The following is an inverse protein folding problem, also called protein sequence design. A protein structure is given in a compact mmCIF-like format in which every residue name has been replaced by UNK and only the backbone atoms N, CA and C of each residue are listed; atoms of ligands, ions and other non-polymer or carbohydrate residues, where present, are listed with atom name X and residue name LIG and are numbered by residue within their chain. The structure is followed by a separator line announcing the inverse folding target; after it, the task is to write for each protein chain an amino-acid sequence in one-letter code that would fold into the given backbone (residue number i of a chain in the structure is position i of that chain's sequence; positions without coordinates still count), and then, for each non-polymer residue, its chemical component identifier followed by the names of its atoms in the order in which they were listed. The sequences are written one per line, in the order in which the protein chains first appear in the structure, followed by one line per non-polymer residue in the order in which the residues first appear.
data_IF_158304825734
#
_entry.id   IF_158304825734
#
_cell.length_a   1.000
_cell.length_b   1.000
_cell.length_c   1.000
_cell.angle_alpha   90.00
_cell.angle_beta   90.00
_cell.angle_gamma   90.00
#
_symmetry.space_group_name_H-M   'P 1'
#
loop_
_entity.id
_entity.type
_entity.pdbx_description
1 polymer ?
#
# COMPACT_ATOMS: atom_id res chain seq x y z
N UNK A 1 -8.10 22.79 5.61
CA UNK A 1 -9.12 21.78 6.58
C UNK A 1 -9.39 21.94 8.37
N UNK A 2 -10.64 22.75 8.17
CA UNK A 2 -11.03 22.84 10.00
C UNK A 2 -10.74 22.19 10.92
N UNK A 3 -10.12 22.32 11.78
CA UNK A 3 -9.93 21.00 12.78
C UNK A 3 -11.25 20.89 13.62
N UNK A 4 -12.04 19.02 13.30
CA UNK A 4 -13.07 19.01 13.91
C UNK A 4 -13.16 18.71 15.77
N UNK A 5 -14.39 19.58 15.96
CA UNK A 5 -14.34 19.87 17.26
C UNK A 5 -15.14 18.32 17.82
N UNK A 6 -14.37 17.57 18.42
CA UNK A 6 -14.76 16.35 19.25
C UNK A 6 -15.10 15.94 20.38
N UNK A 7 -15.18 17.17 21.08
CA UNK A 7 -15.37 17.42 22.61
C UNK A 7 -16.87 16.44 23.00
N UNK A 8 -18.41 17.21 21.55
CA UNK A 8 -19.24 16.74 22.07
C UNK A 8 -19.47 15.36 21.78
N UNK A 9 -18.72 14.58 21.08
CA UNK A 9 -18.53 13.28 20.72
C UNK A 9 -19.03 12.31 21.88
N UNK A 10 -19.92 10.87 21.56
CA UNK A 10 -19.62 9.85 22.53
C UNK A 10 -19.07 8.67 21.89
N UNK A 11 -18.39 7.99 22.71
CA UNK A 11 -18.22 6.89 22.76
C UNK A 11 -19.41 5.79 22.50
N UNK A 12 -19.33 4.76 21.65
CA UNK A 12 -20.14 3.55 20.87
C UNK A 12 -18.65 2.60 20.72
N UNK A 13 -19.38 1.40 21.32
CA UNK A 13 -18.57 -0.19 21.07
C UNK A 13 -19.39 -0.06 19.90
N UNK A 14 -18.44 -0.79 18.17
CA UNK A 14 -18.59 -1.12 17.24
C UNK A 14 -19.61 -2.26 17.27
N UNK A 15 -19.47 -3.43 18.30
CA UNK A 15 -20.58 -4.06 18.55
C UNK A 15 -22.05 -3.87 18.75
N UNK A 16 -22.14 -2.52 19.21
CA UNK A 16 -23.20 -2.31 19.73
C UNK A 16 -23.85 -1.46 18.06
N UNK A 17 -23.05 -1.07 17.13
CA UNK A 17 -23.54 -0.47 15.75
C UNK A 17 -24.24 -1.06 14.98
N UNK A 18 -23.18 -2.61 14.87
CA UNK A 18 -22.82 -3.68 13.81
C UNK A 18 -23.36 -4.89 14.13
N UNK A 19 -23.67 -5.98 13.22
CA UNK A 19 -23.28 -7.06 13.03
C UNK A 19 -22.05 -7.35 12.47
N UNK A 20 -21.51 -8.39 13.23
CA UNK A 20 -20.00 -8.50 12.44
C UNK A 20 -19.93 -10.27 12.75
N UNK A 21 -19.90 -10.81 11.25
CA UNK A 21 -20.00 -12.31 10.75
C UNK A 21 -19.08 -12.48 10.40
N UNK A 22 -18.87 -13.49 9.69
CA UNK A 22 -18.00 -14.21 8.99
C UNK A 22 -18.48 -13.77 7.30
N UNK A 23 -18.39 -13.30 5.78
CA UNK A 23 -18.44 -13.52 4.54
C UNK A 23 -18.86 -14.23 4.16
N UNK A 24 -20.42 -14.77 3.61
CA UNK A 24 -20.33 -15.91 3.08
C UNK A 24 -19.68 -16.35 1.67
N UNK A 25 -19.31 -17.45 1.31
CA UNK A 25 -18.34 -17.45 0.23
C UNK A 25 -19.18 -18.74 -0.56
N UNK A 26 -18.19 -19.20 -1.83
CA UNK A 26 -18.41 -20.48 -2.44
C UNK A 26 -17.92 -21.80 -1.48
N UNK A 27 -16.79 -21.47 -0.61
CA UNK A 27 -16.03 -22.47 -0.44
C UNK A 27 -15.26 -23.38 -1.87
N UNK A 28 -14.85 -22.49 -2.40
CA UNK A 28 -14.08 -23.12 -3.47
C UNK A 28 -12.49 -22.68 -3.26
N UNK A 29 -11.53 -23.28 -4.17
CA UNK A 29 -9.96 -23.08 -4.03
C UNK A 29 -9.79 -21.86 -5.06
N UNK A 30 -8.90 -21.37 -4.62
CA UNK A 30 -8.51 -19.97 -5.78
C UNK A 30 -8.40 -20.39 -7.33
N UNK A 31 -7.90 -21.72 -7.75
CA UNK A 31 -7.76 -21.91 -9.11
C UNK A 31 -9.73 -22.22 -9.87
N UNK A 32 -10.09 -22.62 -8.97
CA UNK A 32 -11.65 -22.57 -9.35
C UNK A 32 -12.53 -21.43 -9.09
N UNK A 33 -12.62 -21.10 -8.57
CA UNK A 33 -12.95 -19.53 -7.47
C UNK A 33 -12.70 -18.71 -8.98
N UNK A 34 -11.30 -18.63 -9.10
CA UNK A 34 -10.84 -17.34 -10.31
C UNK A 34 -10.60 -18.03 -11.61
N UNK A 35 -11.52 -18.87 -12.31
CA UNK A 35 -11.27 -19.99 -13.32
C UNK A 35 -12.03 -18.90 -14.52
N UNK A 36 -13.10 -18.49 -13.76
CA UNK A 36 -13.24 -17.26 -15.17
C UNK A 36 -13.85 -15.63 -14.97
N UNK A 37 -13.12 -15.06 -15.96
CA UNK A 37 -12.88 -13.99 -15.53
C UNK A 37 -14.32 -13.09 -15.43
N UNK A 38 -15.01 -12.02 -15.10
CA UNK A 38 -16.48 -11.42 -15.24
C UNK A 38 -16.19 -9.98 -14.35
N UNK A 39 -17.48 -9.41 -14.02
CA UNK A 39 -17.45 -7.89 -12.78
C UNK A 39 -17.79 -8.43 -11.55
N UNK A 40 -17.65 -9.32 -10.69
CA UNK A 40 -17.90 -9.57 -9.82
C UNK A 40 -16.86 -9.73 -8.95
N UNK A 41 -16.65 -8.38 -7.80
CA UNK A 41 -15.52 -8.60 -7.38
C UNK A 41 -15.30 -9.60 -6.01
N UNK A 42 -14.44 -10.30 -6.22
CA UNK A 42 -13.98 -11.51 -4.78
C UNK A 42 -13.31 -10.45 -3.96
N UNK A 43 -13.84 -10.29 -2.71
CA UNK A 43 -13.22 -9.80 -1.44
C UNK A 43 -12.27 -10.83 -0.68
N UNK A 44 -10.85 -10.30 -0.67
CA UNK A 44 -9.93 -11.95 0.37
C UNK A 44 -9.14 -10.80 1.68
N UNK A 45 -8.62 -11.51 2.16
CA UNK A 45 -7.96 -11.00 3.43
C UNK A 45 -6.34 -10.52 2.88
N UNK A 46 -6.78 -9.36 1.75
CA UNK A 46 -5.45 -8.68 1.05
C UNK A 46 -5.85 -7.01 2.04
N UNK A 47 -4.59 -6.25 2.00
CA UNK A 47 -4.36 -4.84 2.61
C UNK A 47 -4.73 -4.13 1.70
N UNK A 48 -4.68 -4.65 -0.08
CA UNK A 48 -4.27 -3.87 -1.23
C UNK A 48 -5.49 -3.97 -1.78
N UNK A 49 -5.81 -3.23 -3.16
CA UNK A 49 -6.85 -2.53 -4.09
C UNK A 49 -8.01 -3.10 -3.60
N UNK A 50 -8.37 -2.14 -2.39
CA UNK A 50 -9.25 -2.32 -1.42
C UNK A 50 -9.96 -3.59 -0.60
N UNK A 51 -9.04 -4.86 -0.59
CA UNK A 51 -9.09 -6.49 -0.34
C UNK A 51 -9.59 -7.48 -1.50
N UNK A 52 -9.63 -6.58 -2.77
CA UNK A 52 -10.30 -7.34 -4.41
C UNK A 52 -9.23 -7.91 -4.21
N UNK A 53 -9.59 -9.33 -4.60
CA UNK A 53 -8.63 -10.39 -5.19
C UNK A 53 -8.43 -10.58 -6.46
N UNK A 54 -9.95 -10.41 -7.51
CA UNK A 54 -9.80 -10.58 -8.55
C UNK A 54 -11.55 -10.25 -9.03
N UNK A 55 -11.85 -10.22 -10.29
CA UNK A 55 -13.08 -10.46 -10.81
C UNK A 55 -13.33 -11.34 -11.19
N UNK A 56 -14.86 -11.78 -11.28
CA UNK A 56 -15.26 -13.28 -11.51
C UNK A 56 -16.76 -13.11 -12.08
N UNK A 57 -16.88 -14.16 -12.99
CA UNK A 57 -18.45 -14.25 -13.67
C UNK A 57 -19.55 -15.06 -12.43
N UNK A 58 -18.90 -15.77 -11.27
CA UNK A 58 -19.89 -16.24 -10.27
C UNK A 58 -20.95 -14.68 -9.94
N UNK A 59 -21.99 -15.30 -9.00
CA UNK A 59 -23.18 -14.35 -8.44
C UNK A 59 -22.44 -13.89 -7.09
N UNK A 60 -22.98 -12.76 -6.93
CA UNK A 60 -22.52 -12.04 -5.44
C UNK A 60 -22.86 -13.31 -4.36
N UNK A 61 -22.00 -13.27 -3.29
CA UNK A 61 -22.81 -14.07 -1.76
C UNK A 61 -23.20 -12.63 -0.77
N UNK A 62 -22.72 -11.84 -1.45
CA UNK A 62 -23.37 -10.55 0.27
C UNK A 62 -22.94 -9.40 -0.91
N UNK A 63 -24.24 -8.56 -0.48
CA UNK A 63 -24.38 -7.05 -0.54
C UNK A 63 -23.62 -6.19 -0.52
N UNK A 64 -23.42 -5.23 -1.56
CA UNK A 64 -22.38 -3.99 -0.67
C UNK A 64 -23.28 -2.76 -0.03
N UNK A 65 -22.26 -1.92 0.32
CA UNK A 65 -22.62 -0.93 1.45
C UNK A 65 -21.87 -1.47 2.68
N UNK A 66 -21.48 -2.31 2.84
CA UNK A 66 -20.46 -2.80 4.03
C UNK A 66 -19.47 -2.06 4.18
N UNK A 67 -18.94 -2.18 5.77
CA UNK A 67 -17.53 -2.63 6.09
C UNK A 67 -16.86 -3.81 6.09
N UNK A 68 -15.93 -4.24 5.27
CA UNK A 68 -15.12 -5.89 5.74
C UNK A 68 -13.84 -5.70 6.03
N UNK A 69 -13.35 -6.56 6.77
CA UNK A 69 -12.09 -6.75 6.69
C UNK A 69 -11.50 -8.25 7.51
N UNK A 70 -10.24 -8.00 7.16
CA UNK A 70 -9.33 -9.75 7.21
C UNK A 70 -9.26 -10.07 9.07
N UNK A 71 -9.23 -10.80 9.13
CA UNK A 71 -9.18 -11.22 10.40
C UNK A 71 -7.70 -12.39 10.92
N UNK A 72 -7.07 -12.05 10.05
CA UNK A 72 -5.90 -13.33 9.89
C UNK A 72 -4.58 -12.43 10.22
N UNK A 73 -4.71 -10.95 10.18
CA UNK A 73 -3.33 -10.25 10.58
C UNK A 73 -3.41 -9.08 11.67
N UNK A 74 -3.10 -7.54 10.58
CA UNK A 74 -3.36 -6.48 10.83
C UNK A 74 -4.90 -5.60 10.79
N UNK A 75 -4.96 -4.64 11.36
CA UNK A 75 -6.16 -3.86 11.15
C UNK A 75 -5.81 -3.21 9.87
N UNK A 76 -4.83 -3.49 9.33
CA UNK A 76 -4.83 -2.50 7.74
C UNK A 76 -5.80 -3.50 6.19
N UNK A 77 -6.19 -4.54 6.78
CA UNK A 77 -7.31 -4.74 5.50
C UNK A 77 -8.51 -4.36 5.85
N UNK A 78 -9.16 -3.39 6.00
CA UNK A 78 -10.30 -2.72 6.59
C UNK A 78 -10.75 -1.89 5.38
N UNK A 79 -11.82 -2.05 4.96
CA UNK A 79 -12.43 -1.68 3.90
C UNK A 79 -14.14 -1.02 3.97
N UNK A 80 -14.29 -0.40 2.83
CA UNK A 80 -15.71 -0.23 2.42
C UNK A 80 -16.11 -0.91 1.00
N UNK A 81 -17.03 -2.00 1.05
CA UNK A 81 -17.62 -2.68 -0.51
C UNK A 81 -18.65 -1.93 -0.72
N UNK A 82 -18.69 -0.85 -1.81
CA UNK A 82 -19.61 -0.13 -2.60
C UNK A 82 -20.49 -1.05 -3.15
N UNK A 83 -19.83 -2.39 -3.73
CA UNK A 83 -20.50 -3.05 -4.89
C UNK A 83 -21.23 -4.20 -3.87
N UNK A 84 -22.01 -5.62 -4.63
CA UNK A 84 -21.99 -6.69 -4.01
C UNK A 84 -20.57 -7.16 -4.73
N UNK A 85 -20.31 -8.05 -3.81
CA UNK A 85 -19.07 -8.82 -3.94
C UNK A 85 -19.21 -10.57 -3.40
N UNK A 86 -18.38 -11.26 -3.58
CA UNK A 86 -18.43 -12.65 -3.47
C UNK A 86 -17.27 -12.58 -2.16
N UNK A 87 -17.76 -12.84 -1.07
CA UNK A 87 -16.67 -13.26 0.63
C UNK A 87 -15.94 -14.14 0.41
N UNK A 88 -14.78 -14.02 1.26
CA UNK A 88 -13.35 -15.13 1.27
C UNK A 88 -13.18 -15.15 2.43
N UNK A 89 -12.67 -16.66 2.90
CA UNK A 89 -12.25 -17.18 4.09
C UNK A 89 -11.44 -15.84 4.86
N UNK A 90 -11.88 -16.18 6.15
CA UNK A 90 -10.93 -14.89 6.72
C UNK A 90 -11.30 -13.40 6.84
N UNK A 91 -12.56 -13.37 6.32
CA UNK A 91 -12.87 -12.13 5.78
C UNK A 91 -14.54 -11.59 6.43
N UNK A 92 -14.30 -10.61 7.13
CA UNK A 92 -15.16 -10.08 8.34
C UNK A 92 -15.97 -8.94 7.60
N UNK A 93 -17.81 -9.20 7.43
CA UNK A 93 -18.40 -8.34 7.28
C UNK A 93 -19.11 -7.64 7.98
N UNK A 94 -19.21 -6.23 8.16
CA UNK A 94 -19.73 -5.78 9.38
C UNK A 94 -20.91 -5.05 8.97
N UNK A 95 -22.00 -5.49 9.24
CA UNK A 95 -23.77 -5.32 8.94
C UNK A 95 -24.29 -4.15 10.09
N UNK A 96 -24.70 -3.28 9.33
CA UNK A 96 -24.98 -2.00 10.16
C UNK A 96 -26.52 -2.39 10.60
N UNK A 97 -27.44 -2.67 12.17
CA UNK A 97 -28.30 -2.65 12.87
C UNK A 97 -29.16 -1.76 12.58
N UNK A 98 -29.01 -0.55 12.00
CA UNK A 98 -29.64 0.67 11.61
C UNK A 98 -29.44 0.78 9.97
N UNK A 99 -30.67 1.03 9.79
CA UNK A 99 -30.78 1.81 7.49
C UNK A 99 -30.50 3.00 7.97
N UNK A 100 -30.59 3.93 8.84
CA UNK A 100 -30.11 5.33 8.49
C UNK A 100 -28.42 5.19 7.95
N UNK A 101 -27.88 4.00 8.14
CA UNK A 101 -26.25 4.55 7.50
C UNK A 101 -26.45 4.95 6.14
N UNK A 102 -26.10 5.63 5.61
CA UNK A 102 -25.57 5.95 4.31
C UNK A 102 -23.90 5.52 3.61
N UNK A 103 -23.71 5.62 2.61
CA UNK A 103 -21.94 5.63 2.45
C UNK A 103 -21.61 6.67 2.72
N UNK A 104 -21.76 7.55 2.84
CA UNK A 104 -20.78 8.79 3.13
C UNK A 104 -20.90 8.54 4.81
N UNK A 105 -22.11 8.49 5.59
CA UNK A 105 -21.67 8.02 7.08
C UNK A 105 -20.98 6.62 7.71
N UNK A 106 -20.75 6.08 6.63
CA UNK A 106 -20.09 4.66 6.51
C UNK A 106 -18.77 4.79 6.00
N UNK A 107 -18.33 5.82 5.57
CA UNK A 107 -17.36 6.17 5.00
C UNK A 107 -15.96 7.22 6.21
N UNK A 108 -17.33 7.54 7.18
CA UNK A 108 -17.01 8.43 8.17
C UNK A 108 -16.40 7.44 9.38
N UNK A 109 -17.49 6.60 9.53
CA UNK A 109 -17.21 5.64 10.36
C UNK A 109 -15.89 4.68 9.78
N UNK A 110 -15.88 4.06 9.03
CA UNK A 110 -14.53 3.64 8.51
C UNK A 110 -13.19 4.59 8.62
N UNK A 111 -13.12 5.45 8.76
CA UNK A 111 -11.69 6.28 9.28
C UNK A 111 -11.94 6.38 10.89
N UNK A 112 -13.13 6.71 11.69
CA UNK A 112 -13.00 6.06 13.16
C UNK A 112 -12.23 4.81 13.18
N UNK A 113 -13.25 4.45 12.76
CA UNK A 113 -12.51 2.54 12.76
C UNK A 113 -11.18 2.13 13.11
N UNK A 114 -10.76 2.51 11.66
CA UNK A 114 -9.44 2.03 11.39
C UNK A 114 -8.72 2.87 12.42
N UNK A 115 -8.60 4.10 12.27
CA UNK A 115 -8.06 4.73 13.51
C UNK A 115 -7.76 4.50 14.90
N UNK A 116 -8.98 3.55 15.83
CA UNK A 116 -9.32 3.07 16.85
C UNK A 116 -8.07 1.30 16.60
N UNK A 117 -8.67 0.81 15.77
CA UNK A 117 -8.30 -0.69 15.23
C UNK A 117 -6.38 0.15 15.45
N UNK A 118 -6.09 0.52 14.23
CA UNK A 118 -4.58 0.88 14.01
C UNK A 118 -3.99 1.09 15.30
N UNK A 119 -4.44 1.82 16.57
CA UNK A 119 -3.83 2.12 17.83
C UNK A 119 -3.73 1.09 18.90
N UNK A 120 -4.72 0.31 18.34
CA UNK A 120 -4.44 -1.32 19.34
C UNK A 120 -2.99 -2.24 18.96
N UNK A 121 -2.62 -1.42 18.06
CA UNK A 121 -1.15 -2.59 17.51
C UNK A 121 -1.10 -4.17 17.23
N UNK A 122 -2.17 -4.41 16.28
CA UNK A 122 -2.02 -5.67 16.04
C UNK A 122 -1.23 -5.95 14.93
N UNK A 123 -0.83 -7.31 15.03
CA UNK A 123 -0.11 -7.95 14.57
C UNK A 123 0.11 -9.91 13.92
N UNK A 124 0.89 -10.70 13.39
CA UNK A 124 0.96 -12.27 13.63
C UNK A 124 0.57 -12.90 14.72
N UNK A 125 0.80 -12.23 16.23
CA UNK A 125 0.82 -13.10 17.96
C UNK A 125 -0.67 -12.21 18.08
N UNK A 126 -0.83 -11.07 17.81
CA UNK A 126 -1.67 -10.30 18.54
C UNK A 126 -2.69 -10.00 17.34
N UNK A 127 -3.65 -11.04 16.83
CA UNK A 127 -4.33 -10.76 15.83
C UNK A 127 -5.74 -10.10 15.78
N UNK A 128 -5.95 -9.03 15.01
CA UNK A 128 -7.28 -8.83 14.53
C UNK A 128 -8.46 -9.32 14.53
N UNK A 129 -9.25 -10.04 15.48
CA UNK A 129 -10.19 -10.70 15.23
C UNK A 129 -11.21 -10.18 15.56
N UNK A 130 -12.64 -10.62 15.12
CA UNK A 130 -13.74 -10.38 15.04
C UNK A 130 -14.31 -10.19 16.52
N UNK A 131 -13.71 -10.94 17.85
CA UNK A 131 -14.48 -10.48 18.78
C UNK A 131 -13.81 -9.31 19.14
N UNK A 132 -12.48 -9.03 19.13
CA UNK A 132 -11.97 -7.81 18.93
C UNK A 132 -12.48 -6.17 18.47
N UNK A 133 -13.08 -6.72 17.14
CA UNK A 133 -13.41 -5.51 16.56
C UNK A 133 -14.45 -5.31 17.07
N UNK A 134 -15.91 -6.10 17.54
CA UNK A 134 -16.77 -5.47 18.38
C UNK A 134 -16.52 -5.02 19.82
N UNK A 135 -15.29 -5.46 20.25
CA UNK A 135 -15.06 -4.52 21.70
C UNK A 135 -14.49 -2.75 21.27
N UNK A 136 -14.27 -3.04 20.11
CA UNK A 136 -13.42 -1.27 19.70
C UNK A 136 -14.30 -0.09 20.16
N UNK A 137 -13.93 0.94 20.61
CA UNK A 137 -14.72 2.04 20.86
C UNK A 137 -14.23 2.74 20.21
N UNK A 138 -15.65 3.23 19.77
CA UNK A 138 -15.20 4.96 18.00
C UNK A 138 -16.12 5.95 18.79
N UNK A 139 -15.62 7.38 18.85
CA UNK A 139 -16.26 7.97 18.92
C UNK A 139 -16.65 8.73 18.21
N UNK A 140 -17.90 9.13 18.04
CA UNK A 140 -19.06 9.81 16.71
C UNK A 140 -19.64 10.76 17.34
N UNK A 141 -19.91 11.86 15.96
CA UNK A 141 -20.99 13.03 16.51
C UNK A 141 -22.29 12.61 17.02
N UNK A 142 -22.99 12.89 17.42
CA UNK A 142 -24.21 12.98 18.29
C UNK A 142 -24.82 14.28 18.29
N UNK A 143 -26.66 14.23 18.07
CA UNK A 143 -27.30 14.83 18.80
C UNK A 143 -28.75 14.54 18.98
N UNK A 144 -29.07 15.28 20.14
CA UNK A 144 -29.87 14.65 20.95
C UNK A 144 -29.74 13.36 21.56
N UNK A 145 -28.47 13.30 21.89
CA UNK A 145 -27.95 11.67 22.77
C UNK A 145 -27.98 10.90 21.45
N UNK A 146 -28.45 11.08 20.27
CA UNK A 146 -28.28 9.73 19.01
C UNK A 146 -27.40 10.36 17.95
N UNK A 147 -27.22 8.80 17.31
CA UNK A 147 -26.24 9.58 16.23
C UNK A 147 -26.57 10.34 14.68
N UNK A 148 -25.48 11.49 14.75
CA UNK A 148 -25.86 12.48 13.89
C UNK A 148 -25.23 11.98 12.73
N UNK A 149 -25.89 10.82 12.05
CA UNK A 149 -25.98 10.47 10.29
C UNK A 149 -25.86 11.75 9.31
N UNK A 150 -26.52 12.23 9.60
CA UNK A 150 -26.56 13.48 9.11
C UNK A 150 -25.08 14.45 8.95
N UNK A 151 -24.46 15.01 9.94
CA UNK A 151 -23.68 15.46 10.32
C UNK A 151 -22.50 14.51 9.60
N UNK A 152 -21.88 13.23 9.75
CA UNK A 152 -21.28 12.67 9.32
C UNK A 152 -20.77 12.42 7.71
N UNK A 153 -22.26 12.47 7.21
CA UNK A 153 -22.43 12.74 5.53
C UNK A 153 -21.94 13.71 5.27
N UNK A 154 -22.61 15.11 5.94
CA UNK A 154 -22.46 16.31 5.60
C UNK A 154 -20.03 16.71 5.72
N UNK A 155 -20.18 15.79 6.12
CA UNK A 155 -18.37 15.79 6.62
C UNK A 155 -17.32 15.69 5.66
N UNK A 156 -18.09 14.38 5.29
CA UNK A 156 -17.29 13.74 3.95
C UNK A 156 -17.79 14.16 3.12
N UNK A 157 -19.18 15.10 2.65
CA UNK A 157 -19.39 15.35 1.21
C UNK A 157 -18.81 16.88 1.04
N UNK A 158 -18.85 17.26 2.30
CA UNK A 158 -18.09 18.91 2.44
C UNK A 158 -16.35 18.54 1.77
N UNK A 159 -15.95 17.55 2.74
CA UNK A 159 -14.40 17.48 2.29
C UNK A 159 -13.92 16.86 0.90
N UNK A 160 -15.13 15.98 0.37
CA UNK A 160 -14.94 15.13 -1.13
C UNK A 160 -15.28 16.85 -2.27
N UNK A 161 -16.33 17.95 -1.72
CA UNK A 161 -16.23 19.09 -2.66
C UNK A 161 -14.88 19.93 -2.40
N UNK A 162 -14.25 19.89 -1.30
CA UNK A 162 -13.51 20.33 -0.77
C UNK A 162 -12.26 20.24 -1.75
N UNK A 163 -11.71 18.33 -1.67
CA UNK A 163 -11.00 17.95 -2.39
C UNK A 163 -11.16 18.05 -3.86
N UNK A 164 -12.19 18.06 -4.43
CA UNK A 164 -12.58 18.45 -5.88
C UNK A 164 -12.39 19.66 -6.35
N UNK A 165 -13.05 20.91 -5.54
CA UNK A 165 -12.30 22.28 -5.50
C UNK A 165 -11.22 22.30 -5.66
N UNK A 166 -9.82 22.05 -4.92
CA UNK A 166 -8.54 21.70 -4.76
C UNK A 166 -8.17 21.13 -6.05
N UNK A 167 -8.42 19.51 -6.31
CA UNK A 167 -7.74 19.28 -7.90
C UNK A 167 -8.26 20.46 -8.67
N UNK A 168 -9.56 20.97 -8.77
CA UNK A 168 -9.94 21.60 -10.02
C UNK A 168 -9.20 23.23 -9.72
N UNK A 169 -8.65 23.65 -8.94
CA UNK A 169 -7.96 24.67 -8.64
C UNK A 169 -6.33 24.55 -9.30
N UNK A 170 -6.32 23.32 -9.35
CA UNK A 170 -4.19 22.41 -10.14
C UNK A 170 -4.67 22.44 -11.57
N UNK A 171 -5.43 22.69 -12.08
CA UNK A 171 -6.23 23.06 -13.25
C UNK A 171 -5.35 22.14 -14.41
N UNK A 172 -4.24 21.37 -13.73
CA UNK A 172 -3.64 20.47 -14.68
C UNK A 172 -3.39 18.79 -13.91
N UNK A 173 -4.51 18.81 -13.26
CA UNK A 173 -4.80 17.35 -12.78
C UNK A 173 -5.79 16.30 -13.94
N UNK A 174 -6.17 17.49 -14.12
CA UNK A 174 -7.27 16.46 -15.45
C UNK A 174 -6.34 16.74 -16.90
N UNK A 175 -5.10 16.92 -17.20
CA UNK A 175 -5.17 16.53 -17.84
C UNK A 175 -3.44 15.69 -17.64
N UNK A 176 -3.82 15.57 -16.30
CA UNK A 176 -2.80 14.46 -16.64
C UNK A 176 -3.80 12.49 -16.05
N UNK A 177 -4.21 12.72 -15.78
CA UNK A 177 -5.79 11.93 -15.56
C UNK A 177 -5.81 11.27 -17.29
N UNK A 178 -6.51 12.04 -17.77
CA UNK A 178 -6.53 12.33 -19.41
C UNK A 178 -5.76 11.59 -20.30
N UNK A 179 -4.32 11.77 -20.01
CA UNK A 179 -3.07 11.59 -20.39
C UNK A 179 -2.32 10.20 -19.74
N UNK A 180 -2.89 9.22 -19.65
CA UNK A 180 -1.96 8.27 -19.11
C UNK A 180 -0.52 8.16 -19.94
N UNK A 181 0.53 8.08 -19.30
CA UNK A 181 1.36 7.70 -20.10
C UNK A 181 2.05 6.35 -20.91
N UNK A 182 1.79 7.44 -22.20
CA UNK A 182 1.94 6.41 -23.51
C UNK A 182 3.26 5.63 -22.85
N UNK A 183 3.33 4.48 -23.37
CA UNK A 183 4.76 3.35 -23.57
C UNK A 183 4.77 3.23 -24.91
N UNK A 184 4.34 4.35 -26.13
CA UNK A 184 4.16 4.04 -26.93
C UNK A 184 5.89 4.63 -27.13
N UNK A 185 6.64 3.64 -27.89
CA UNK A 185 8.10 3.79 -28.23
C UNK A 185 9.07 3.14 -27.20
N UNK A 186 8.52 2.98 -26.11
CA UNK A 186 9.34 2.26 -24.96
C UNK A 186 9.84 1.17 -25.16
N UNK A 187 11.47 0.91 -24.93
CA UNK A 187 12.34 -0.27 -25.44
C UNK A 187 12.37 -0.73 -23.93
N UNK A 188 13.23 -2.07 -24.47
CA UNK A 188 13.36 -3.49 -23.24
C UNK A 188 14.93 -3.09 -23.04
N UNK A 189 15.06 -2.93 -21.85
CA UNK A 189 16.23 -2.69 -21.85
C UNK A 189 16.42 -3.66 -20.10
N UNK A 190 17.36 -4.75 -20.49
CA UNK A 190 18.17 -5.57 -19.50
C UNK A 190 19.03 -4.91 -18.33
N UNK A 191 18.61 -5.17 -16.91
CA UNK A 191 18.70 -4.41 -15.64
C UNK A 191 21.14 -4.10 -15.41
N UNK A 192 21.13 -5.42 -15.90
CA UNK A 192 22.69 -5.80 -15.76
C UNK A 192 23.16 -4.67 -16.71
N UNK A 193 22.29 -4.16 -17.97
CA UNK A 193 23.18 -3.15 -19.04
C UNK A 193 22.72 -1.75 -18.63
N UNK A 194 21.81 -1.30 -17.43
CA UNK A 194 21.49 0.12 -17.11
C UNK A 194 22.50 0.10 -15.48
N UNK A 195 22.03 -0.97 -14.93
CA UNK A 195 22.80 -0.82 -13.48
C UNK A 195 24.24 -1.79 -13.33
N UNK A 196 25.00 -0.90 -12.77
CA UNK A 196 25.94 -1.97 -11.60
C UNK A 196 24.84 -2.35 -10.42
N UNK A 197 25.20 -4.04 -10.89
CA UNK A 197 24.13 -4.63 -9.51
C UNK A 197 25.31 -5.49 -8.46
N UNK A 198 25.08 -5.27 -7.40
CA UNK A 198 25.93 -5.69 -6.31
C UNK A 198 25.03 -5.87 -4.88
N UNK A 199 25.91 -6.37 -3.78
CA UNK A 199 25.09 -6.64 -2.34
C UNK A 199 25.91 -5.97 -1.86
N UNK A 200 25.41 -5.77 -0.42
CA UNK A 200 26.00 -5.36 0.86
C UNK A 200 27.43 -6.39 1.24
N UNK A 201 27.80 -5.76 2.17
CA UNK A 201 28.61 -6.74 3.11
C UNK A 201 27.51 -7.08 4.21
N UNK A 202 28.24 -8.56 4.40
CA UNK A 202 27.23 -9.35 5.61
C UNK A 202 27.06 -8.51 7.12
N UNK A 203 25.97 -8.61 6.51
CA UNK A 203 25.29 -7.66 8.07
C UNK A 203 24.43 -8.44 8.50
N UNK A 204 24.11 -8.53 10.14
CA UNK A 204 23.29 -8.74 10.71
C UNK A 204 22.88 -7.33 11.81
N UNK A 205 21.66 -7.42 11.56
CA UNK A 205 20.55 -6.09 12.34
C UNK A 205 21.00 -6.27 14.14
N UNK A 206 21.37 -7.47 14.66
CA UNK A 206 21.14 -7.83 16.26
C UNK A 206 22.70 -7.76 16.46
N UNK A 207 23.57 -6.95 15.83
CA UNK A 207 25.27 -6.75 16.12
C UNK A 207 24.78 -5.10 16.28
N UNK A 208 23.92 -4.30 15.92
CA UNK A 208 24.17 -3.14 15.80
C UNK A 208 23.03 -2.47 17.37
N UNK A 209 23.67 -1.47 17.31
CA UNK A 209 22.83 -0.70 18.88
C UNK A 209 21.77 0.50 18.03
N UNK A 210 20.94 1.09 19.07
CA UNK A 210 20.20 2.14 18.23
C UNK A 210 20.87 3.36 17.79
N UNK A 211 20.75 4.35 16.80
CA UNK A 211 21.37 5.20 16.29
C UNK A 211 20.48 5.84 14.54
N UNK A 212 21.22 6.48 13.98
CA UNK A 212 21.02 7.46 13.11
C UNK A 212 20.93 6.97 11.71
N UNK A 213 21.79 5.66 11.61
CA UNK A 213 21.86 5.19 10.22
C UNK A 213 20.62 4.40 9.70
N UNK A 214 20.19 4.13 8.73
CA UNK A 214 19.11 2.96 8.29
C UNK A 214 19.80 2.04 8.36
N UNK A 215 19.28 0.95 8.91
CA UNK A 215 19.41 -0.89 8.46
C UNK A 215 18.32 -0.96 7.29
N UNK A 216 18.77 -1.29 6.22
CA UNK A 216 17.81 -1.76 5.24
C UNK A 216 18.61 -2.72 4.85
N UNK A 217 17.18 -3.49 4.56
CA UNK A 217 16.99 -5.34 4.62
C UNK A 217 15.82 -5.67 3.52
N UNK A 218 15.80 -6.82 3.47
CA UNK A 218 14.27 -7.19 2.17
C UNK A 218 12.61 -7.27 3.15
N UNK A 219 11.83 -6.61 2.35
CA UNK A 219 10.89 -6.37 3.05
C UNK A 219 9.60 -5.20 2.07
N UNK A 220 8.87 -5.26 1.83
CA UNK A 220 7.79 -3.97 1.23
C UNK A 220 7.41 -2.99 2.35
N UNK A 221 7.86 -2.63 3.68
CA UNK A 221 7.76 -1.09 4.23
C UNK A 221 8.82 -0.65 4.07
N UNK A 222 7.90 1.05 4.55
CA UNK A 222 9.16 1.63 5.38
C UNK A 222 10.20 1.94 4.90
N UNK A 223 10.15 2.16 3.34
CA UNK A 223 11.53 2.25 2.25
C UNK A 223 12.60 1.26 2.23
N UNK A 224 11.90 -0.30 3.20
CA UNK A 224 13.09 -1.43 3.61
C UNK A 224 13.92 -1.42 5.21
N UNK A 225 13.56 -0.05 5.26
CA UNK A 225 14.03 0.27 6.68
C UNK A 225 13.56 -0.35 7.92
N UNK A 226 14.64 -1.14 8.57
CA UNK A 226 14.00 -2.11 9.58
C UNK A 226 13.97 -1.51 11.11
N UNK A 227 15.07 -0.58 11.64
CA UNK A 227 15.59 0.59 12.16
C UNK A 227 16.81 1.19 11.63
N UNK A 228 17.12 2.52 12.69
CA UNK A 228 18.10 2.84 12.85
C UNK A 228 19.05 2.31 13.44
N UNK A 229 20.37 2.58 13.07
CA UNK A 229 21.88 1.46 13.80
C UNK A 229 23.02 3.07 13.73
N UNK A 230 23.80 2.22 14.88
CA UNK A 230 24.90 2.98 14.85
C UNK A 230 25.73 1.71 14.11
N UNK A 231 26.52 2.49 13.43
CA UNK A 231 27.22 1.66 12.81
C UNK A 231 28.80 1.02 13.72
N UNK A 232 29.65 0.26 13.14
CA UNK A 232 30.07 -0.15 14.07
C UNK A 232 31.44 0.63 13.50
N UNK A 233 32.79 0.69 14.24
CA UNK A 233 33.84 1.61 14.41
C UNK A 233 34.45 1.03 13.21
N UNK A 234 34.94 2.29 12.17
CA UNK A 234 35.62 2.10 11.02
C UNK A 234 34.35 1.64 9.71
N UNK A 235 33.20 1.12 10.15
CA UNK A 235 32.51 0.74 9.08
C UNK A 235 31.82 1.36 7.93
N UNK A 236 32.23 0.72 6.89
CA UNK A 236 32.00 1.24 5.77
C UNK A 236 30.39 1.15 4.90
N UNK A 237 29.79 2.70 5.06
CA UNK A 237 28.31 2.60 4.83
C UNK A 237 28.25 2.13 3.48
N UNK A 238 27.38 1.45 3.11
CA UNK A 238 26.49 1.20 1.76
C UNK A 238 26.07 2.66 0.99
N UNK A 239 26.73 2.93 0.29
CA UNK A 239 26.39 4.75 -0.84
C UNK A 239 24.76 4.82 -0.86
N UNK A 240 24.43 5.87 -0.12
CA UNK A 240 22.85 6.13 -1.18
C UNK A 240 23.15 6.49 -2.51
N UNK A 241 22.20 7.23 -3.03
CA UNK A 241 21.71 7.59 -4.23
C UNK A 241 21.56 6.03 -4.93
N UNK A 242 20.83 4.79 -4.62
CA UNK A 242 20.65 3.72 -5.53
C UNK A 242 19.62 3.14 -5.10
N UNK A 243 19.27 2.06 -6.06
CA UNK A 243 18.02 1.30 -5.79
C UNK A 243 18.12 -0.25 -4.86
N UNK A 244 17.34 -0.37 -3.75
CA UNK A 244 17.55 -1.82 -3.35
C UNK A 244 16.61 -2.44 -3.80
N UNK A 245 16.62 -3.64 -4.13
CA UNK A 245 15.78 -4.85 -4.38
C UNK A 245 15.44 -5.68 -3.68
N UNK A 246 14.17 -6.15 -2.97
CA UNK A 246 14.37 -7.46 -1.94
C UNK A 246 14.00 -8.69 -2.78
N UNK A 247 14.58 -9.50 -2.59
CA UNK A 247 14.88 -10.99 -3.27
C UNK A 247 13.62 -11.74 -3.08
N UNK A 248 13.30 -10.99 -2.19
CA UNK A 248 11.85 -12.09 -1.45
C UNK A 248 10.42 -12.08 -1.92
N UNK A 249 10.45 -10.67 -2.47
CA UNK A 249 8.73 -10.31 -2.79
C UNK A 249 9.25 -9.29 -3.70
N UNK A 250 9.91 -8.79 -4.44
CA UNK A 250 10.75 -8.01 -5.77
C UNK A 250 10.56 -6.41 -5.00
N UNK A 251 9.93 -5.84 -3.48
CA UNK A 251 9.91 -4.57 -3.55
C UNK A 251 11.42 -3.83 -3.79
N UNK A 252 10.91 -2.59 -4.48
CA UNK A 252 12.14 -2.14 -4.75
C UNK A 252 11.88 -0.74 -4.49
N UNK A 253 13.41 -0.09 -3.54
CA UNK A 253 13.38 1.51 -2.72
C UNK A 253 14.33 2.40 -2.97
N UNK A 254 14.18 3.59 -3.53
CA UNK A 254 15.53 4.54 -3.75
C UNK A 254 15.60 5.11 -2.32
N UNK A 255 17.51 4.47 -2.16
CA UNK A 255 17.70 4.99 -1.19
C UNK A 255 18.88 6.55 -1.20
N UNK A 256 17.93 7.47 -0.73
CA UNK A 256 18.45 9.00 -0.77
C UNK A 256 20.04 8.79 -0.19
N UNK A 257 20.08 8.37 1.33
CA UNK A 257 21.38 8.67 2.12
C UNK A 257 21.97 7.06 2.10
N UNK A 258 22.87 7.05 2.79
CA UNK A 258 24.24 6.30 3.06
C UNK A 258 23.63 5.21 4.05
N UNK A 259 23.52 3.81 4.05
CA UNK A 259 22.67 3.48 5.18
C UNK A 259 23.52 1.72 5.31
N UNK A 260 22.95 1.50 5.98
CA UNK A 260 23.51 -0.14 6.56
C UNK A 260 22.86 -1.28 5.58
N UNK A 261 23.19 -1.79 4.76
CA UNK A 261 22.41 -3.10 3.60
C UNK A 261 22.66 -4.05 4.37
N UNK A 262 21.36 -4.95 4.73
CA UNK A 262 21.52 -6.20 5.33
C UNK A 262 22.05 -7.42 4.02
N UNK A 263 23.00 -7.55 3.96
CA UNK A 263 23.82 -8.85 3.23
C UNK A 263 24.29 -10.07 3.75
N UNK A 264 24.84 -11.01 2.77
CA UNK A 264 25.39 -12.27 3.54
C UNK A 264 24.10 -13.00 3.00
N UNK A 265 24.21 -14.72 3.50
CA UNK A 265 23.43 -15.69 3.22
C UNK A 265 21.57 -15.09 3.05
N UNK A 266 21.37 -16.19 1.87
CA UNK A 266 19.41 -16.46 1.67
C UNK A 266 19.01 -14.25 1.62
N UNK A 267 18.38 -14.08 2.18
CA UNK A 267 17.27 -12.57 2.15
C UNK A 267 18.14 -11.32 1.44
N UNK A 268 19.53 -11.23 1.16
CA UNK A 268 20.46 -10.40 1.06
C UNK A 268 19.69 -9.27 0.24
N UNK A 269 19.38 -7.94 0.43
CA UNK A 269 19.02 -6.86 -0.61
C UNK A 269 19.64 -7.20 -1.94
N UNK A 270 19.48 -6.68 -2.94
CA UNK A 270 20.36 -5.85 -3.98
C UNK A 270 20.48 -4.96 -4.19
N UNK A 271 21.71 -4.31 -4.82
CA UNK A 271 21.70 -2.67 -4.96
C UNK A 271 21.94 -2.51 -6.50
N UNK A 272 20.95 -1.63 -6.94
CA UNK A 272 21.38 -1.79 -8.31
C UNK A 272 21.78 -0.05 -8.19
N UNK A 273 22.82 0.74 -9.34
CA UNK A 273 23.61 1.82 -9.12
C UNK A 273 23.61 2.31 -10.64
N UNK A 274 22.98 3.44 -10.86
CA UNK A 274 23.87 4.14 -12.10
C UNK A 274 24.17 5.40 -11.97
N UNK A 275 25.28 6.03 -12.89
CA UNK A 275 25.97 7.53 -12.83
C UNK A 275 24.76 8.42 -12.68
N UNK A 276 24.09 8.73 -13.74
CA UNK A 276 23.25 9.34 -14.37
C UNK A 276 21.48 8.94 -13.65
N UNK A 277 21.54 8.06 -12.58
CA UNK A 277 20.56 8.26 -11.90
C UNK A 277 20.48 8.99 -10.89
N UNK A 278 19.03 10.04 -10.42
CA UNK A 278 18.63 11.03 -9.63
C UNK A 278 17.63 10.38 -8.94
N UNK A 279 17.50 11.08 -7.57
CA UNK A 279 16.57 10.87 -6.72
C UNK A 279 14.66 10.78 -8.05
N UNK A 280 14.60 11.35 -8.25
CA UNK A 280 13.40 11.61 -9.03
C UNK A 280 13.62 10.27 -10.24
N UNK A 281 14.59 9.76 -10.87
CA UNK A 281 14.34 8.73 -11.78
C UNK A 281 14.44 7.76 -11.31
N UNK A 282 15.27 7.76 -10.14
CA UNK A 282 15.43 6.25 -8.97
C UNK A 282 14.23 5.91 -8.61
N UNK A 283 13.06 7.24 -8.39
CA UNK A 283 11.93 6.81 -7.40
C UNK A 283 10.35 6.35 -9.22
N UNK A 284 11.12 6.83 -9.86
CA UNK A 284 10.23 5.93 -11.36
C UNK A 284 10.93 4.26 -11.79
N UNK A 285 12.23 4.53 -11.61
CA UNK A 285 12.09 2.79 -11.63
C UNK A 285 12.39 2.19 -10.68
N UNK A 286 11.92 2.53 -9.39
CA UNK A 286 11.47 1.49 -8.10
C UNK A 286 9.95 1.18 -8.39
N UNK A 287 9.44 1.66 -9.27
CA UNK A 287 7.98 0.88 -9.51
C UNK A 287 8.08 0.05 -10.75
N UNK A 288 8.92 0.05 -11.36
CA UNK A 288 8.79 -0.65 -12.69
C UNK A 288 9.71 -1.76 -12.05
N UNK A 289 10.63 -1.90 -11.77
CA UNK A 289 11.87 -2.68 -11.27
C UNK A 289 10.74 -3.46 -9.91
N UNK A 290 9.98 -2.90 -9.19
CA UNK A 290 8.68 -3.92 -8.27
C UNK A 290 7.97 -4.34 -8.63
N UNK A 291 7.84 -4.22 -10.44
CA UNK A 291 6.69 -4.76 -11.03
C UNK A 291 7.47 -6.16 -12.06
N UNK A 292 8.56 -5.98 -12.10
CA UNK A 292 8.83 -6.63 -12.90
C UNK A 292 9.98 -8.04 -12.06
N UNK A 293 10.01 -7.74 -10.75
CA UNK A 293 10.36 -8.15 -9.57
C UNK A 293 9.47 -9.26 -8.86
N UNK A 294 8.28 -8.69 -8.52
CA UNK A 294 7.25 -9.00 -8.20
C UNK A 294 6.57 -10.88 -8.16
N UNK A 295 7.69 -11.55 -9.09
CA UNK A 295 7.17 -12.58 -9.22
C UNK A 295 8.06 -13.49 -8.37
N UNK A 296 9.26 -13.06 -7.69
CA UNK A 296 10.32 -13.57 -6.85
C UNK A 296 9.42 -13.36 -5.51
N UNK A 297 9.44 -14.47 -4.67
CA UNK A 297 8.59 -15.02 -3.61
C UNK A 297 10.01 -15.86 -2.71
N UNK A 298 9.34 -15.81 -1.32
CA UNK A 298 10.29 -16.64 -0.22
C UNK A 298 10.72 -18.07 -0.85
N UNK A 299 10.10 -18.87 -1.11
CA UNK A 299 10.47 -19.84 -1.82
C UNK A 299 11.02 -20.34 -3.31
N UNK A 300 11.03 -19.12 -3.86
CA UNK A 300 11.91 -18.56 -5.24
C UNK A 300 12.27 -17.38 -4.76
N UNK A 301 13.59 -17.13 -4.45
CA UNK A 301 13.87 -15.58 -4.16
C UNK A 301 14.75 -15.63 -5.28
N UNK A 302 14.79 -14.37 -5.68
CA UNK A 302 15.56 -13.08 -6.60
C UNK A 302 16.72 -13.50 -6.12
N UNK A 303 17.59 -13.37 -6.86
CA UNK A 303 19.23 -12.79 -6.43
C UNK A 303 20.15 -12.01 -7.25
N UNK A 304 21.05 -11.72 -6.76
CA UNK A 304 22.40 -10.96 -7.97
C UNK A 304 22.50 -11.09 -9.52
N UNK A 305 22.34 -12.22 -9.73
CA UNK A 305 22.65 -13.05 -10.93
C UNK A 305 20.94 -12.89 -11.84
N UNK A 306 19.93 -13.35 -11.23
CA UNK A 306 18.84 -13.27 -11.63
C UNK A 306 18.32 -12.42 -11.81
N UNK A 307 17.96 -11.38 -10.75
CA UNK A 307 17.98 -9.62 -10.94
C UNK A 307 18.47 -8.74 -12.18
N UNK A 308 19.86 -9.08 -12.65
CA UNK A 308 20.73 -8.86 -13.48
C UNK A 308 20.13 -9.26 -15.08
N UNK A 309 19.67 -10.47 -15.01
CA UNK A 309 18.97 -10.55 -16.23
C UNK A 309 17.33 -10.32 -17.08
N UNK A 310 16.80 -9.23 -15.52
CA UNK A 310 16.00 -8.96 -15.88
C UNK A 310 15.62 -7.96 -16.70
N UNK A 311 14.39 -8.15 -17.68
CA UNK A 311 13.79 -6.70 -18.69
C UNK A 311 13.03 -5.86 -18.11
N UNK A 312 13.43 -5.11 -18.05
CA UNK A 312 12.21 -3.32 -17.77
C UNK A 312 11.95 -2.80 -19.10
N UNK A 313 10.99 -2.37 -19.05
CA UNK A 313 10.82 -1.34 -20.02
C UNK A 313 10.67 0.08 -20.19
N UNK A 314 11.88 0.95 -20.74
CA UNK A 314 11.73 2.62 -20.03
C UNK A 314 11.63 3.22 -21.57
N UNK A 315 11.25 5.00 -20.96
CA UNK A 315 10.91 5.64 -22.44
C UNK A 315 12.52 5.75 -22.55
N UNK A 316 12.24 6.45 -23.69
CA UNK A 316 13.74 6.41 -24.58
C UNK A 316 14.13 7.62 -25.39
N UNK A 317 15.47 8.54 -25.05
CA UNK A 317 15.39 9.54 -25.88
C UNK A 317 15.67 9.58 -27.49
N UNK A 318 16.43 10.55 -27.77
CA UNK A 318 16.73 10.43 -29.45
C UNK A 318 17.28 9.37 -29.74
N UNK A 319 18.52 9.09 -29.00
CA UNK A 319 19.82 7.71 -29.24
C UNK A 319 18.99 6.54 -29.30
N UNK A 320 18.04 6.47 -28.29
CA UNK A 320 17.27 4.96 -28.29
C UNK A 320 17.95 4.76 -27.14
N UNK A 321 18.40 6.09 -25.96
CA UNK A 321 19.14 5.21 -24.77
C UNK A 321 17.97 5.43 -23.31
N UNK A 322 18.27 4.79 -22.75
CA UNK A 322 16.61 5.22 -20.98
C UNK A 322 16.83 7.10 -21.30
N UNK A 323 15.67 7.44 -21.25
CA UNK A 323 15.36 8.69 -21.13
C UNK A 323 15.39 9.40 -19.62
N UNK A 324 16.54 9.45 -18.81
CA UNK A 324 16.56 9.88 -17.46
C UNK A 324 16.07 10.93 -17.01
N UNK A 325 16.46 12.04 -18.43
CA UNK A 325 15.32 13.20 -18.08
C UNK A 325 14.06 13.09 -18.06
N UNK A 326 13.48 12.14 -18.98
CA UNK A 326 11.85 12.22 -18.73
C UNK A 326 11.40 11.57 -17.97
N UNK A 327 12.08 10.66 -17.14
CA UNK A 327 11.62 9.66 -15.81
C UNK A 327 11.46 10.71 -14.76
N UNK A 328 12.89 11.78 -14.48
CA UNK A 328 13.36 12.67 -13.43
C UNK A 328 11.81 13.59 -13.52
N UNK A 329 11.66 14.40 -14.72
CA UNK A 329 10.59 15.24 -14.59
C UNK A 329 9.08 15.03 -14.26
N UNK A 330 8.96 13.74 -14.65
CA UNK A 330 7.83 12.93 -14.71
C UNK A 330 7.22 12.89 -13.57
N UNK A 331 8.13 12.25 -12.26
CA UNK A 331 7.92 11.96 -10.95
C UNK A 331 8.19 13.34 -10.23
N UNK A 332 9.08 14.45 -10.45
CA UNK A 332 8.74 15.68 -10.13
C UNK A 332 7.44 16.35 -10.53
N UNK A 333 6.45 16.10 -11.56
CA UNK A 333 5.45 16.79 -11.75
C UNK A 333 4.68 16.41 -10.65
N UNK A 334 4.64 14.59 -10.47
CA UNK A 334 3.83 13.92 -9.88
C UNK A 334 3.78 14.36 -8.14
N UNK A 335 5.16 14.96 -7.86
CA UNK A 335 5.51 15.70 -6.65
C UNK A 335 4.95 16.71 -6.36
N UNK A 336 5.16 17.53 -7.32
CA UNK A 336 4.53 18.93 -7.31
C UNK A 336 2.71 19.01 -6.58
N UNK A 337 2.68 17.82 -7.77
CA UNK A 337 0.68 17.37 -7.29
C UNK A 337 0.31 17.15 -5.61
N UNK A 338 1.60 16.41 -5.19
CA UNK A 338 1.32 15.58 -3.43
C UNK A 338 1.52 16.70 -2.71
N UNK A 339 2.71 17.08 -2.88
CA UNK A 339 3.45 18.14 -2.32
C UNK A 339 2.01 19.29 -1.92
N UNK A 340 1.52 19.81 -3.07
CA UNK A 340 0.14 20.61 -2.73
C UNK A 340 -0.99 20.21 -2.46
N UNK A 341 -1.24 18.86 -1.79
CA UNK A 341 -1.59 18.25 -0.68
C UNK A 341 -1.58 18.34 0.55
#
# INVERSE_FOLDING_TARGET
MKKINIDSWKEFKVGDLFEIRPTKNYNLINSKLFETQGETPVVVNSSYNNGIGGYVSLDPTESGGIITFSDTTSSSAIFYQEKDFIGYSHVQGMYPYDNKWTKNSMLFFLTAFKKAAHLLGFDYVNKFTREIAKEIVVKLPVINNELDYKGMEKYIESSLISFENYLGSLGKIDNFRKNPISKDGWKKFKIGDIFEVSRPSARSQSKYDDGEVPFVASGNYNNGVLRKCRPLDEEILDKGNCITVSPVDGSSFYQEVDFLGRGGAGSSIIILRNKTMNKYSGLFLCTIISKVCSKYSYNDMGNKDSIKEEYIKLPVDKNGNPDWIYMAEYIKKCLIYINMI
#
